data_IF_912547348302
#
_entry.id   IF_912547348302
#
_cell.length_a   1.000
_cell.length_b   1.000
_cell.length_c   1.000
_cell.angle_alpha   90.00
_cell.angle_beta   90.00
_cell.angle_gamma   90.00
#
_symmetry.space_group_name_H-M   'P 1'
#
loop_
_entity.id
_entity.type
_entity.pdbx_description
1 polymer ?
#
# COMPACT_ATOMS: atom_id res chain seq x y z
N UNK A 1 -25.52 16.25 -11.15
CA UNK A 1 -25.13 15.43 -9.98
C UNK A 1 -23.53 16.18 -10.19
N UNK A 2 -23.20 16.94 -8.69
CA UNK A 2 -21.65 17.31 -8.57
C UNK A 2 -20.71 16.73 -8.87
N UNK A 3 -19.60 16.53 -9.55
CA UNK A 3 -18.86 15.36 -9.16
C UNK A 3 -17.92 15.88 -8.21
N UNK A 4 -17.65 15.48 -6.87
CA UNK A 4 -16.81 15.66 -5.73
C UNK A 4 -15.29 15.67 -6.38
N UNK A 5 -14.79 16.64 -6.18
CA UNK A 5 -12.88 16.14 -6.48
C UNK A 5 -12.42 15.57 -5.54
N UNK A 6 -12.61 14.57 -4.84
CA UNK A 6 -12.11 13.90 -3.27
C UNK A 6 -10.46 14.00 -3.79
N UNK A 7 -9.75 14.49 -3.41
CA UNK A 7 -8.49 14.92 -3.54
C UNK A 7 -8.01 13.83 -1.98
N UNK A 8 -7.42 12.48 -2.12
CA UNK A 8 -7.18 11.76 -1.09
C UNK A 8 -5.71 11.41 -1.25
N UNK A 9 -4.66 11.76 -0.31
CA UNK A 9 -3.35 11.50 0.05
C UNK A 9 -3.07 9.69 -0.28
N UNK A 10 -2.04 9.77 -1.39
CA UNK A 10 -1.96 8.83 -1.83
C UNK A 10 -0.36 7.89 -1.81
N UNK A 11 -0.03 7.11 -1.31
CA UNK A 11 1.53 6.46 -1.08
C UNK A 11 1.48 5.11 -1.88
N UNK A 12 2.94 5.12 -2.92
CA UNK A 12 3.24 4.41 -3.65
C UNK A 12 4.53 3.48 -2.99
N UNK A 13 4.35 2.45 -2.90
CA UNK A 13 5.40 1.39 -2.32
C UNK A 13 5.95 0.27 -3.23
N UNK A 14 7.41 0.16 -3.95
CA UNK A 14 7.36 -1.43 -4.28
C UNK A 14 8.30 -1.72 -3.71
N UNK A 15 7.98 -3.08 -3.45
CA UNK A 15 8.68 -3.92 -2.33
C UNK A 15 9.44 -5.26 -3.33
N UNK A 16 10.20 -6.16 -3.59
CA UNK A 16 10.72 -7.42 -3.92
C UNK A 16 9.86 -8.26 -2.89
N UNK A 17 9.20 -9.61 -3.70
CA UNK A 17 7.99 -10.48 -3.53
C UNK A 17 8.52 -11.16 -2.20
N UNK A 18 10.11 -11.60 -2.19
CA UNK A 18 10.57 -12.54 -1.23
C UNK A 18 11.21 -11.99 0.55
N UNK A 19 10.28 -10.82 0.17
CA UNK A 19 10.72 -10.04 1.95
C UNK A 19 9.85 -10.90 2.82
N UNK A 20 9.92 -11.45 3.81
CA UNK A 20 9.22 -11.20 5.15
C UNK A 20 8.22 -10.62 5.86
N UNK A 21 7.14 -11.16 5.60
CA UNK A 21 5.80 -10.63 6.42
C UNK A 21 6.45 -9.64 7.15
N UNK A 22 7.16 -9.75 7.92
CA UNK A 22 7.65 -8.83 8.95
C UNK A 22 8.37 -7.62 8.79
N UNK A 23 9.13 -7.86 7.44
CA UNK A 23 10.02 -6.68 6.84
C UNK A 23 9.25 -5.98 5.91
N UNK A 24 8.41 -6.87 5.30
CA UNK A 24 6.92 -6.11 4.73
C UNK A 24 6.48 -4.98 5.36
N UNK A 25 5.76 -5.70 6.97
CA UNK A 25 4.82 -4.42 7.49
C UNK A 25 6.03 -3.42 7.78
N UNK A 26 7.24 -3.59 7.99
CA UNK A 26 8.03 -2.80 8.82
C UNK A 26 8.48 -1.30 7.46
N UNK A 27 8.45 -2.19 6.13
CA UNK A 27 8.83 -1.26 5.16
C UNK A 27 7.82 -0.25 5.07
N UNK A 28 6.42 -0.94 4.82
CA UNK A 28 5.06 -0.42 4.74
C UNK A 28 4.96 0.75 5.93
N UNK A 29 4.88 0.79 7.13
CA UNK A 29 4.70 1.25 8.03
C UNK A 29 5.81 2.46 7.74
N UNK A 30 7.34 2.18 7.72
CA UNK A 30 8.18 3.70 7.63
C UNK A 30 8.05 4.00 6.19
N UNK A 31 7.37 3.66 5.24
CA UNK A 31 6.95 4.74 4.05
C UNK A 31 5.65 5.47 4.78
N UNK A 32 4.73 5.31 5.47
CA UNK A 32 4.02 6.35 6.09
C UNK A 32 2.33 5.53 5.70
N UNK A 33 2.46 3.86 5.58
CA UNK A 33 1.27 3.47 5.06
C UNK A 33 0.88 2.69 6.51
N UNK A 34 -0.29 2.85 7.04
CA UNK A 34 -1.54 2.66 8.02
C UNK A 34 -1.41 1.05 7.68
N UNK A 35 -0.42 -0.14 8.28
CA UNK A 35 -1.19 -1.05 8.12
C UNK A 35 -0.97 -2.20 10.31
N UNK A 36 -2.03 -2.88 10.25
CA UNK A 36 -1.46 -4.01 11.51
C UNK A 36 -0.57 -4.82 11.05
N UNK A 37 -0.59 -5.09 12.16
CA UNK A 37 0.45 -6.53 12.50
C UNK A 37 -0.09 -7.84 11.18
N UNK A 38 -0.93 -7.80 10.89
CA UNK A 38 -1.34 -8.79 9.48
C UNK A 38 -1.14 -8.45 8.50
N UNK A 39 -0.56 -7.04 8.07
CA UNK A 39 -0.21 -6.09 7.03
C UNK A 39 -1.49 -5.33 6.53
N UNK A 40 -2.51 -5.59 7.29
CA UNK A 40 -3.97 -5.39 6.70
C UNK A 40 -4.12 -3.54 6.50
N UNK A 41 -4.68 -3.00 5.82
CA UNK A 41 -4.43 -1.55 6.27
C UNK A 41 -5.52 -1.17 7.43
N UNK A 42 -5.04 -0.17 7.99
CA UNK A 42 -5.92 0.27 9.37
C UNK A 42 -6.99 1.50 9.19
N UNK A 43 -6.45 1.94 8.11
CA UNK A 43 -7.56 2.59 7.51
C UNK A 43 -7.51 3.20 6.29
N UNK A 44 -8.18 3.83 5.33
CA UNK A 44 -7.88 3.97 3.95
C UNK A 44 -8.21 2.71 3.28
N UNK A 45 -7.87 2.48 2.09
CA UNK A 45 -7.91 1.34 0.85
C UNK A 45 -5.95 1.10 0.80
N UNK A 46 -5.74 -0.04 1.06
CA UNK A 46 -4.49 -0.42 0.47
C UNK A 46 -4.52 -1.86 -0.99
N UNK A 47 -4.26 -1.29 -1.91
CA UNK A 47 -4.39 -1.75 -3.32
C UNK A 47 -2.93 -2.76 -3.70
N UNK A 48 -2.68 -3.88 -3.69
CA UNK A 48 -1.46 -4.78 -4.02
C UNK A 48 -1.58 -5.21 -5.52
N UNK A 49 -0.52 -5.28 -5.84
CA UNK A 49 -0.60 -5.70 -7.69
C UNK A 49 1.20 -6.44 -7.18
N UNK A 50 1.06 -7.81 -7.62
CA UNK A 50 2.28 -8.45 -7.85
C UNK A 50 2.68 -8.43 -9.63
N UNK A 51 3.83 -7.90 -9.87
CA UNK A 51 4.35 -7.65 -11.10
C UNK A 51 5.34 -7.91 -11.49
N UNK A 52 6.46 -8.27 -12.66
CA UNK A 52 7.55 -8.74 -13.30
C UNK A 52 7.43 -9.47 -13.72
N UNK A 53 8.62 -10.23 -14.10
CA UNK A 53 9.25 -11.23 -14.87
C UNK A 53 9.63 -12.65 -13.83
N UNK A 54 9.51 -13.89 -13.89
CA UNK A 54 9.88 -14.93 -13.14
C UNK A 54 11.05 -14.50 -12.28
N UNK A 55 12.28 -13.68 -12.49
CA UNK A 55 13.49 -14.06 -11.74
C UNK A 55 13.46 -12.61 -11.06
N UNK A 56 12.38 -11.71 -11.14
CA UNK A 56 12.10 -10.19 -10.95
C UNK A 56 11.13 -9.49 -10.23
N UNK A 57 9.95 -10.82 -9.22
CA UNK A 57 8.80 -10.33 -9.33
C UNK A 57 9.04 -9.18 -8.11
N UNK A 58 7.60 -7.95 -7.97
CA UNK A 58 7.72 -7.43 -6.93
C UNK A 58 6.36 -7.28 -6.66
N UNK A 59 5.80 -6.52 -5.24
CA UNK A 59 4.62 -5.94 -4.79
C UNK A 59 4.66 -5.26 -4.99
N UNK A 60 4.12 -4.29 -5.71
CA UNK A 60 3.99 -2.42 -5.39
C UNK A 60 1.97 -2.46 -4.93
N UNK A 61 2.45 -2.11 -3.42
CA UNK A 61 1.56 -1.63 -2.65
C UNK A 61 1.14 0.02 -2.73
N UNK A 62 -0.16 0.26 -3.08
CA UNK A 62 -1.07 1.52 -3.17
C UNK A 62 -1.77 1.96 -2.37
N UNK A 63 -1.05 3.00 -1.60
CA UNK A 63 -2.35 3.31 -0.14
C UNK A 63 -3.03 4.75 -0.73
N UNK A 64 -4.44 4.41 -0.31
CA UNK A 64 -5.55 5.54 -0.79
C UNK A 64 -5.57 5.82 0.99
N UNK A 65 -5.72 7.11 1.40
CA UNK A 65 -6.29 7.85 2.76
C UNK A 65 -7.92 7.84 2.42
N UNK A 66 -8.78 7.38 3.23
CA UNK A 66 -9.91 7.07 3.27
C UNK A 66 -10.35 9.37 3.06
N UNK A 67 -11.12 9.60 2.44
CA UNK A 67 -12.04 10.74 2.88
C UNK A 67 -11.42 11.35 4.18
N UNK A 68 -10.65 12.71 4.31
CA UNK A 68 -11.23 13.48 5.73
C UNK A 68 -12.58 14.27 4.77
N UNK A 69 -13.65 13.90 6.11
CA UNK A 69 -15.06 14.11 5.47
C UNK A 69 -14.96 15.79 5.86
#
# INVERSE_FOLDING_TARGET
MQKQTIHSATITLKLPLDLSLRDEIAALRAAGIPVDSLGNAQFGFLFIRTGGNSQNRKNTFRWFASSIQ
#
